data_IF_050389275114
#
_entry.id   IF_050389275114
#
_cell.length_a   1.000
_cell.length_b   1.000
_cell.length_c   1.000
_cell.angle_alpha   90.00
_cell.angle_beta   90.00
_cell.angle_gamma   90.00
#
_symmetry.space_group_name_H-M   'P 1'
#
loop_
_entity.id
_entity.type
_entity.pdbx_description
1 polymer ?
#
# COMPACT_ATOMS: atom_id res chain seq x y z
N UNK A 1 33.96 62.91 -40.92
CA UNK A 1 33.57 62.91 -39.78
C UNK A 1 32.73 61.63 -40.06
N UNK A 2 32.89 60.07 -39.08
CA UNK A 2 32.48 59.00 -39.38
C UNK A 2 31.63 58.71 -38.04
N UNK A 3 30.16 58.57 -38.16
CA UNK A 3 29.87 58.19 -36.37
C UNK A 3 29.71 57.07 -36.49
N UNK A 4 30.28 56.22 -35.76
CA UNK A 4 30.19 55.02 -35.35
C UNK A 4 28.83 54.63 -34.29
N UNK A 5 27.63 54.28 -34.84
CA UNK A 5 26.40 53.49 -33.95
C UNK A 5 27.19 52.16 -33.20
N UNK A 6 26.74 52.61 -32.01
CA UNK A 6 27.00 51.29 -31.26
C UNK A 6 26.12 50.19 -30.72
N UNK A 7 25.19 49.60 -31.54
CA UNK A 7 23.87 48.88 -31.21
C UNK A 7 24.62 47.74 -30.49
N UNK A 8 23.87 48.03 -29.09
CA UNK A 8 23.88 46.92 -27.81
C UNK A 8 22.75 45.75 -28.06
N UNK A 9 22.84 44.80 -27.93
CA UNK A 9 22.15 43.36 -28.46
C UNK A 9 21.72 43.60 -26.68
N UNK A 10 20.69 43.45 -26.31
CA UNK A 10 20.28 42.85 -24.69
C UNK A 10 20.21 41.83 -25.06
N UNK A 11 20.81 40.52 -24.83
CA UNK A 11 20.52 39.03 -24.58
C UNK A 11 19.40 39.10 -23.35
N UNK A 12 18.34 38.46 -24.15
CA UNK A 12 17.14 38.21 -23.14
C UNK A 12 17.11 36.80 -22.56
N UNK A 13 17.49 36.62 -21.38
CA UNK A 13 17.93 34.39 -21.42
C UNK A 13 16.58 34.30 -20.67
N UNK A 14 15.55 33.74 -21.12
CA UNK A 14 14.39 33.27 -21.02
C UNK A 14 14.71 31.65 -19.77
N UNK A 15 14.80 32.37 -18.87
CA UNK A 15 14.89 30.45 -17.64
C UNK A 15 13.74 30.09 -17.84
N UNK A 16 13.89 28.87 -17.91
CA UNK A 16 12.29 27.85 -18.33
C UNK A 16 12.74 27.16 -17.49
N UNK A 17 11.92 27.54 -16.10
CA UNK A 17 11.40 26.88 -14.90
C UNK A 17 10.40 25.48 -14.90
N UNK A 18 11.11 24.91 -15.64
CA UNK A 18 10.42 23.55 -15.04
C UNK A 18 9.83 23.18 -13.99
N UNK A 19 8.27 23.63 -13.83
CA UNK A 19 7.26 23.25 -12.98
C UNK A 19 6.84 22.00 -12.64
N UNK A 20 7.66 20.88 -11.95
CA UNK A 20 6.93 19.77 -12.14
C UNK A 20 6.05 19.65 -11.18
N UNK A 21 4.34 19.98 -12.09
CA UNK A 21 3.24 19.52 -11.12
C UNK A 21 3.29 18.41 -11.17
N UNK A 22 2.99 17.84 -9.87
CA UNK A 22 2.76 16.45 -9.73
C UNK A 22 0.85 16.60 -9.84
N UNK A 23 0.48 15.63 -10.83
CA UNK A 23 -0.69 15.60 -10.85
C UNK A 23 -0.96 15.00 -9.63
N UNK A 24 -2.79 15.29 -8.68
CA UNK A 24 -2.80 14.37 -7.83
C UNK A 24 -3.49 13.31 -8.47
N UNK A 25 -2.79 12.18 -7.70
CA UNK A 25 -3.82 10.27 -8.57
C UNK A 25 -5.06 10.59 -8.13
N UNK A 26 -6.26 10.83 -8.93
CA UNK A 26 -7.46 10.22 -9.00
C UNK A 26 -7.48 9.21 -8.91
N UNK A 27 -8.34 8.53 -7.90
CA UNK A 27 -8.57 7.43 -7.42
C UNK A 27 -9.55 6.44 -8.83
N UNK A 28 -8.20 5.45 -9.76
CA UNK A 28 -9.03 4.60 -10.45
C UNK A 28 -10.77 4.11 -10.03
N UNK A 29 -11.66 4.12 -10.25
CA UNK A 29 -13.06 3.87 -9.92
C UNK A 29 -12.82 2.62 -11.26
N UNK A 30 -12.08 1.81 -12.30
CA UNK A 30 -12.10 1.01 -13.03
C UNK A 30 -12.38 -0.13 -12.86
N UNK A 31 -13.00 -1.02 -12.64
CA UNK A 31 -13.72 -2.39 -12.69
C UNK A 31 -12.50 -3.01 -12.67
N UNK A 32 -12.31 -4.48 -11.84
CA UNK A 32 -10.65 -5.19 -11.61
C UNK A 32 -10.70 -5.30 -13.21
N UNK A 33 -9.68 -6.08 -14.05
CA UNK A 33 -9.88 -6.96 -15.52
C UNK A 33 -10.26 -8.50 -15.18
N UNK A 34 -11.89 -8.82 -15.95
CA UNK A 34 -12.35 -10.05 -15.46
C UNK A 34 -11.67 -11.23 -15.41
N UNK A 35 -10.97 -10.92 -16.43
CA UNK A 35 -10.12 -12.53 -17.06
C UNK A 35 -8.81 -12.95 -15.49
N UNK A 36 -8.39 -12.10 -15.27
CA UNK A 36 -7.26 -11.73 -14.04
C UNK A 36 -7.80 -12.26 -12.80
N UNK A 37 -9.32 -11.27 -12.69
CA UNK A 37 -10.17 -11.93 -11.28
C UNK A 37 -10.42 -13.10 -10.94
N UNK A 38 -11.19 -14.25 -12.23
CA UNK A 38 -11.52 -15.43 -12.74
C UNK A 38 -9.72 -15.95 -12.66
N UNK A 39 -8.40 -15.74 -13.28
CA UNK A 39 -7.82 -16.61 -13.00
C UNK A 39 -7.14 -16.62 -11.44
N UNK A 40 -7.16 -15.77 -10.63
CA UNK A 40 -6.71 -15.60 -9.49
C UNK A 40 -7.58 -16.56 -8.57
N UNK A 41 -9.04 -16.18 -8.41
CA UNK A 41 -10.24 -16.85 -8.09
C UNK A 41 -9.74 -18.71 -8.69
N UNK A 42 -9.22 -19.19 -9.23
CA UNK A 42 -8.87 -20.45 -9.46
C UNK A 42 -7.18 -21.02 -8.93
N UNK A 43 -6.65 -20.44 -8.23
CA UNK A 43 -5.46 -20.61 -8.09
C UNK A 43 -5.75 -20.88 -6.26
N UNK A 44 -4.70 -21.73 -5.93
CA UNK A 44 -4.86 -21.78 -4.51
C UNK A 44 -4.10 -21.01 -3.62
N UNK A 45 -4.50 -20.40 -2.46
CA UNK A 45 -4.08 -19.61 -1.68
C UNK A 45 -2.64 -20.58 -1.20
N UNK A 46 -1.68 -20.30 -1.30
CA UNK A 46 -0.51 -20.66 -0.30
C UNK A 46 -0.53 -20.78 1.32
N UNK A 47 0.04 -22.14 2.12
CA UNK A 47 -0.62 -22.04 2.91
C UNK A 47 1.23 -21.08 3.74
N UNK A 48 1.78 -20.98 3.37
CA UNK A 48 3.18 -19.61 3.41
C UNK A 48 3.23 -18.73 2.69
N UNK A 49 2.78 -17.82 3.68
CA UNK A 49 3.39 -16.06 3.14
C UNK A 49 4.40 -15.71 3.79
N UNK A 50 5.12 -14.96 3.03
CA UNK A 50 6.27 -13.97 3.70
C UNK A 50 5.81 -12.65 4.46
N UNK A 51 6.70 -12.77 5.55
CA UNK A 51 6.53 -11.57 6.15
C UNK A 51 6.11 -10.13 5.65
N UNK A 52 4.86 -9.18 5.55
CA UNK A 52 4.78 -7.90 4.03
C UNK A 52 5.61 -6.77 4.86
N UNK A 53 6.56 -6.93 5.89
CA UNK A 53 7.38 -5.75 6.21
C UNK A 53 8.72 -5.92 6.32
N UNK A 54 9.73 -5.47 5.33
CA UNK A 54 11.19 -5.56 5.19
C UNK A 54 12.41 -5.70 6.32
N UNK A 55 12.79 -6.32 6.60
CA UNK A 55 13.82 -7.20 7.76
C UNK A 55 12.55 -7.83 9.23
N UNK A 56 11.84 -7.86 8.83
CA UNK A 56 11.08 -8.36 10.14
C UNK A 56 11.12 -9.80 10.09
N UNK A 57 11.59 -10.75 10.67
CA UNK A 57 11.63 -11.66 10.98
C UNK A 57 10.27 -12.45 11.60
N UNK A 58 10.56 -13.95 11.37
CA UNK A 58 8.98 -14.68 11.92
C UNK A 58 9.09 -14.41 13.65
N UNK A 59 10.10 -14.84 14.53
CA UNK A 59 10.48 -14.55 15.74
C UNK A 59 10.33 -12.93 16.65
N UNK A 60 10.29 -12.17 15.34
CA UNK A 60 9.60 -10.73 16.09
C UNK A 60 8.07 -11.03 16.05
N UNK A 61 7.15 -11.34 14.97
CA UNK A 61 6.11 -11.35 15.46
C UNK A 61 5.31 -11.87 16.38
N UNK A 62 4.64 -10.65 16.69
CA UNK A 62 3.41 -11.37 17.94
C UNK A 62 2.13 -11.59 17.37
N UNK A 63 1.68 -12.87 17.83
CA UNK A 63 0.11 -13.12 17.80
C UNK A 63 -0.32 -12.13 18.21
N UNK A 64 -1.28 -11.20 17.78
CA UNK A 64 -1.88 -9.92 18.29
C UNK A 64 -3.76 -9.83 17.95
N UNK A 65 -3.84 -11.42 17.36
CA UNK A 65 -5.35 -11.18 16.75
C UNK A 65 -5.99 -11.81 17.87
N UNK A 66 -7.31 -11.39 17.84
CA UNK A 66 -8.18 -11.15 18.92
C UNK A 66 -8.08 -9.88 20.32
N UNK A 67 -7.17 -9.40 19.97
CA UNK A 67 -7.16 -8.57 20.46
C UNK A 67 -8.14 -7.28 21.46
N UNK A 68 -8.71 -6.92 21.96
CA UNK A 68 -9.54 -6.14 21.81
C UNK A 68 -9.05 -5.01 21.51
N UNK A 69 -9.88 -3.79 21.21
CA UNK A 69 -10.11 -2.67 20.39
C UNK A 69 -10.92 -1.78 21.16
N UNK A 70 -10.73 -0.75 20.62
CA UNK A 70 -12.04 0.58 21.28
C UNK A 70 -13.02 0.70 20.88
N UNK A 71 -13.69 1.01 21.51
CA UNK A 71 -15.58 0.70 20.75
C UNK A 71 -15.50 -0.68 20.56
N UNK A 72 -15.51 -2.07 22.02
CA UNK A 72 -16.00 -3.27 21.53
C UNK A 72 -15.67 -3.99 20.91
N UNK A 73 -14.56 -3.54 19.62
CA UNK A 73 -13.92 -4.26 18.60
C UNK A 73 -12.68 -4.98 18.81
N UNK A 74 -13.05 -6.47 18.22
CA UNK A 74 -11.79 -7.27 18.51
C UNK A 74 -10.62 -7.13 17.08
N UNK A 75 -10.04 -7.53 16.95
CA UNK A 75 -8.27 -7.64 15.97
C UNK A 75 -8.71 -7.89 14.70
N UNK A 76 -8.50 -7.78 13.83
CA UNK A 76 -9.07 -8.69 12.88
C UNK A 76 -7.86 -8.63 12.07
N UNK A 77 -6.73 -9.12 12.57
CA UNK A 77 -5.50 -8.75 11.60
C UNK A 77 -4.70 -8.96 12.89
N UNK A 78 -3.55 -9.05 12.40
CA UNK A 78 -1.57 -8.83 13.41
C UNK A 78 -1.09 -7.22 12.82
N UNK A 79 -0.50 -6.73 14.13
CA UNK A 79 0.04 -5.94 13.81
C UNK A 79 1.75 -5.79 14.20
N UNK A 80 2.02 -5.40 12.68
CA UNK A 80 3.96 -5.84 12.66
C UNK A 80 4.47 -4.75 12.76
N UNK A 81 4.91 -5.01 14.26
CA UNK A 81 5.54 -3.35 14.83
C UNK A 81 7.28 -3.02 13.66
N UNK A 82 7.10 -2.13 12.88
CA UNK A 82 8.26 -1.62 12.46
C UNK A 82 8.52 0.14 12.50
N UNK A 83 9.96 0.85 12.27
CA UNK A 83 10.00 2.09 12.08
C UNK A 83 9.42 2.46 11.15
N UNK A 84 8.87 3.74 11.30
CA UNK A 84 8.35 4.48 9.66
C UNK A 84 9.10 4.86 8.58
N UNK A 85 8.35 4.12 7.85
CA UNK A 85 9.16 4.34 6.16
C UNK A 85 9.71 3.17 6.17
N UNK A 86 9.73 2.16 7.01
CA UNK A 86 9.86 0.81 6.86
C UNK A 86 9.20 0.36 5.42
N UNK A 87 9.97 -0.28 4.23
CA UNK A 87 8.82 -0.58 3.18
C UNK A 87 8.38 -2.04 3.50
N UNK A 88 6.91 -1.84 3.06
CA UNK A 88 5.41 -2.65 3.25
C UNK A 88 5.66 -3.48 1.89
N UNK A 89 5.64 -4.99 1.60
CA UNK A 89 5.68 -5.78 0.61
C UNK A 89 4.47 -6.36 0.50
N UNK A 90 3.92 -6.67 -0.87
CA UNK A 90 3.07 -7.94 -0.70
C UNK A 90 3.17 -9.28 -0.55
N UNK A 91 2.37 -9.84 0.38
CA UNK A 91 2.63 -11.06 1.15
C UNK A 91 2.00 -11.97 -0.11
N UNK A 92 1.39 -11.92 -1.12
CA UNK A 92 0.54 -12.57 -2.36
C UNK A 92 1.05 -11.85 -3.38
N UNK A 93 0.66 -12.52 -4.34
CA UNK A 93 0.65 -11.93 -5.73
C UNK A 93 -0.83 -11.71 -5.79
N UNK A 94 -1.07 -10.45 -6.55
CA UNK A 94 -2.55 -10.66 -7.01
C UNK A 94 -2.90 -8.79 -7.46
N UNK A 95 -4.52 -8.57 -7.85
CA UNK A 95 -4.40 -7.06 -8.22
C UNK A 95 -4.55 -6.28 -7.07
N UNK A 96 -3.87 -4.85 -7.46
CA UNK A 96 -4.12 -4.27 -6.31
C UNK A 96 -5.93 -3.53 -6.80
N UNK A 97 -6.63 -4.09 -5.63
CA UNK A 97 -8.13 -3.58 -5.89
C UNK A 97 -8.48 -2.77 -5.20
N UNK A 98 -8.15 -2.11 -4.29
CA UNK A 98 -8.75 -0.60 -3.87
C UNK A 98 -6.63 0.17 -2.87
N UNK A 99 -6.63 1.35 -3.23
CA UNK A 99 -6.19 2.31 -2.45
C UNK A 99 -7.06 3.57 -2.52
N UNK A 100 -7.05 3.52 -0.56
CA UNK A 100 -7.54 4.84 -0.02
C UNK A 100 -7.21 5.16 1.11
N UNK A 101 -7.42 6.27 1.77
CA UNK A 101 -7.46 7.11 2.91
C UNK A 101 -8.93 6.96 3.88
N UNK A 102 -8.90 6.75 4.87
CA UNK A 102 -10.04 6.41 5.39
C UNK A 102 -9.84 6.54 7.12
N UNK A 103 -10.89 7.25 8.08
CA UNK A 103 -10.83 7.07 9.26
C UNK A 103 -10.20 5.99 10.40
N UNK A 104 -10.21 4.60 9.41
CA UNK A 104 -9.73 4.06 10.31
C UNK A 104 -8.72 3.15 10.09
N UNK A 105 -8.20 2.51 9.18
CA UNK A 105 -6.97 2.24 8.48
C UNK A 105 -5.98 2.96 7.87
N UNK A 106 -6.41 4.45 8.04
CA UNK A 106 -5.40 5.56 7.29
C UNK A 106 -5.16 5.14 5.60
N UNK A 107 -3.92 5.45 5.19
CA UNK A 107 -3.86 4.68 4.07
C UNK A 107 -3.46 3.59 4.11
N UNK A 108 -4.79 2.90 3.36
CA UNK A 108 -4.70 1.28 2.84
C UNK A 108 -4.39 0.95 1.55
N UNK A 109 -4.04 -0.49 1.19
CA UNK A 109 -3.73 -0.81 0.28
C UNK A 109 -4.89 -2.30 0.44
N UNK A 110 -5.92 -2.86 -0.22
CA UNK A 110 -6.63 -4.20 -0.38
C UNK A 110 -6.07 -4.70 -1.96
N UNK A 111 -5.58 -6.09 -1.96
CA UNK A 111 -4.98 -6.79 -2.74
C UNK A 111 -5.52 -8.22 -2.93
N UNK A 112 -6.70 -8.20 -3.92
CA UNK A 112 -6.71 -9.18 -4.28
C UNK A 112 -6.29 -10.72 -5.17
N UNK A 113 -5.82 -11.33 -3.99
CA UNK A 113 -5.13 -12.54 -3.90
C UNK A 113 -5.56 -14.23 -5.06
N UNK A 114 -4.33 -15.14 -4.94
CA UNK A 114 -5.07 -16.56 -5.05
C UNK A 114 -6.04 -17.29 -4.26
N UNK A 115 -7.33 -17.85 -4.53
CA UNK A 115 -8.63 -18.22 -4.36
C UNK A 115 -9.24 -17.85 -3.86
N UNK A 116 -9.00 -16.27 -4.32
CA UNK A 116 -10.10 -14.95 -4.50
C UNK A 116 -10.10 -14.45 -2.86
N UNK A 117 -9.01 -14.54 -2.08
CA UNK A 117 -8.93 -14.53 -0.75
C UNK A 117 -8.17 -12.63 -0.68
N UNK A 118 -8.50 -11.70 -0.03
CA UNK A 118 -7.94 -10.53 0.02
C UNK A 118 -7.61 -10.06 1.56
N UNK A 119 -6.04 -9.21 0.83
CA UNK A 119 -5.17 -9.24 1.88
C UNK A 119 -5.77 -7.25 2.31
N UNK A 120 -5.68 -7.34 3.12
CA UNK A 120 -5.46 -6.07 3.57
C UNK A 120 -4.09 -5.33 4.52
N UNK A 121 -3.55 -4.50 3.89
CA UNK A 121 -2.39 -3.80 4.39
C UNK A 121 -2.96 -1.90 5.10
N UNK A 122 -2.95 -2.03 6.44
CA UNK A 122 -3.54 -0.57 6.75
C UNK A 122 -2.29 0.14 7.66
N UNK A 123 -2.87 1.42 7.92
CA UNK A 123 -1.68 2.81 8.64
C UNK A 123 -0.80 3.05 8.09
N UNK A 124 -0.44 2.50 6.72
CA UNK A 124 0.93 3.30 6.02
C UNK A 124 1.03 4.60 6.14
N UNK A 125 2.15 4.99 5.57
CA UNK A 125 2.75 6.05 5.87
C UNK A 125 2.67 6.87 4.03
N UNK A 126 2.76 5.99 3.55
CA UNK A 126 2.69 6.34 1.73
C UNK A 126 2.02 4.63 1.14
N UNK A 127 1.34 5.49 0.29
CA UNK A 127 1.77 4.50 -0.80
C UNK A 127 2.66 3.99 -1.93
N UNK A 128 3.42 2.93 -2.26
CA UNK A 128 4.38 2.91 -3.20
C UNK A 128 4.35 3.80 -4.56
N UNK A 129 4.68 4.92 -4.61
CA UNK A 129 4.51 5.86 -6.01
C UNK A 129 4.59 5.21 -7.00
N UNK A 130 3.51 5.62 -8.27
CA UNK A 130 2.59 5.23 -9.36
C UNK A 130 1.95 4.12 -8.81
N UNK A 131 1.84 3.44 -7.73
CA UNK A 131 0.67 2.30 -7.60
C UNK A 131 -0.62 2.50 -8.25
N UNK A 132 -1.31 1.74 -8.81
CA UNK A 132 -2.92 2.03 -9.15
C UNK A 132 -4.06 0.86 -8.80
N UNK A 133 -5.18 1.30 -8.94
CA UNK A 133 -5.93 -0.30 -9.15
C UNK A 133 -6.03 -0.45 -10.42
N UNK A 134 -5.92 -2.05 -10.09
CA UNK A 134 -5.71 -2.63 -10.96
C UNK A 134 -4.17 -3.09 -11.80
N UNK A 135 -2.95 -3.09 -10.98
CA UNK A 135 -1.97 -3.34 -11.37
C UNK A 135 -2.27 -4.50 -10.80
N UNK A 136 -1.17 -5.34 -11.06
CA UNK A 136 -0.64 -6.44 -10.54
C UNK A 136 0.46 -6.60 -9.79
N UNK A 137 0.76 -7.34 -8.52
CA UNK A 137 1.75 -7.17 -7.73
C UNK A 137 2.18 -8.84 -7.83
N UNK A 138 3.14 -8.69 -7.52
CA UNK A 138 4.15 -10.15 -7.66
C UNK A 138 4.18 -10.10 -6.22
N UNK A 139 4.60 -11.27 -5.19
CA UNK A 139 5.14 -11.94 -4.27
C UNK A 139 6.47 -10.82 -4.10
N UNK A 140 6.44 -10.25 -2.92
CA UNK A 140 7.67 -9.73 -2.04
C UNK A 140 7.59 -8.25 -2.99
N UNK A 141 6.48 -7.90 -4.12
CA UNK A 141 6.67 -5.82 -4.58
C UNK A 141 6.39 -5.29 -3.25
N UNK A 142 7.19 -4.05 -3.74
CA UNK A 142 6.83 -2.84 -2.56
C UNK A 142 5.47 -2.29 -3.12
N UNK A 143 4.57 -2.25 -1.92
CA UNK A 143 3.19 -1.69 -2.01
C UNK A 143 3.11 -0.54 -1.52
N UNK A 144 3.97 0.11 -0.40
CA UNK A 144 3.96 0.79 0.45
C UNK A 144 4.82 1.03 1.86
N UNK A 145 4.70 2.17 2.55
CA UNK A 145 5.67 2.01 3.65
C UNK A 145 4.88 2.13 5.21
N UNK A 146 5.32 1.47 6.06
CA UNK A 146 5.06 1.46 7.62
C UNK A 146 4.83 2.86 7.77
N UNK A 147 3.65 3.13 8.60
CA UNK A 147 3.17 4.55 9.18
C UNK A 147 2.50 3.93 10.50
N UNK A 148 1.53 5.23 10.41
CA UNK A 148 0.46 4.91 11.95
C UNK A 148 -0.48 5.90 11.34
N UNK A 149 -1.17 5.77 10.09
CA UNK A 149 -2.08 6.56 9.70
C UNK A 149 -3.40 6.37 10.23
N UNK A 150 -4.78 7.12 9.94
CA UNK A 150 -6.15 6.67 10.83
C UNK A 150 -6.22 6.48 12.15
N UNK A 151 -6.83 5.78 12.74
CA UNK A 151 -6.93 5.69 14.16
C UNK A 151 -5.62 5.32 14.80
N UNK A 152 -4.72 4.97 14.12
CA UNK A 152 -3.15 4.35 14.62
C UNK A 152 -2.55 5.53 15.21
N UNK A 153 -3.14 6.98 14.68
CA UNK A 153 -2.10 8.09 14.95
C UNK A 153 -1.30 8.70 16.05
N UNK A 154 -1.53 7.64 17.29
CA UNK A 154 -1.03 8.23 18.83
C UNK A 154 -0.66 6.73 19.14
N UNK A 155 -0.26 6.14 18.06
CA UNK A 155 0.25 4.78 18.69
C UNK A 155 1.71 4.65 17.68
N UNK A 156 2.83 3.27 18.18
CA UNK A 156 3.94 3.39 17.41
C UNK A 156 3.74 2.81 16.19
N UNK A 157 4.43 3.38 15.18
CA UNK A 157 4.24 3.01 13.89
C UNK A 157 4.29 1.36 14.15
N UNK A 158 3.42 1.20 12.75
CA UNK A 158 3.34 -0.48 12.35
C UNK A 158 2.05 -0.73 11.31
N UNK A 159 2.72 -1.83 11.05
CA UNK A 159 1.61 -2.59 9.74
C UNK A 159 0.93 -3.01 10.64
N UNK A 160 -0.81 -2.91 9.99
CA UNK A 160 -2.00 -3.74 10.25
C UNK A 160 -1.98 -4.52 9.45
N UNK A 161 -2.08 -5.87 9.38
CA UNK A 161 -2.23 -6.86 8.09
C UNK A 161 -3.26 -7.70 8.54
N UNK A 162 -4.09 -8.04 7.62
CA UNK A 162 -5.50 -9.03 7.51
C UNK A 162 -5.65 -9.83 6.48
N UNK A 163 -6.30 -11.35 6.42
CA UNK A 163 -6.67 -11.79 5.55
C UNK A 163 -7.91 -12.08 5.38
N UNK A 164 -8.63 -11.87 4.64
CA UNK A 164 -10.21 -12.30 4.41
C UNK A 164 -10.17 -13.31 3.32
N UNK A 165 -11.16 -14.39 3.65
CA UNK A 165 -11.55 -15.45 2.37
C UNK A 165 -12.64 -15.70 1.74
N UNK A 166 -13.75 -14.59 2.46
CA UNK A 166 -15.02 -14.56 1.49
C UNK A 166 -14.83 -13.59 1.14
N UNK A 167 -14.64 -12.72 0.94
CA UNK A 167 -14.94 -11.44 -0.07
C UNK A 167 -14.27 -10.52 0.85
N UNK A 168 -13.97 -9.38 0.09
CA UNK A 168 -13.82 -8.05 0.77
C UNK A 168 -14.05 -7.63 2.27
N UNK A 169 -13.83 -7.61 3.41
CA UNK A 169 -13.37 -7.50 4.50
C UNK A 169 -14.74 -8.72 5.21
N UNK A 170 -14.69 -9.33 4.76
CA UNK A 170 -15.62 -10.90 4.91
C UNK A 170 -14.43 -12.03 5.02
N UNK A 171 -15.16 -12.97 6.43
CA UNK A 171 -14.36 -14.01 6.35
C UNK A 171 -13.00 -14.18 6.86
N UNK A 172 -13.09 -13.04 7.78
CA UNK A 172 -11.67 -12.59 8.07
C UNK A 172 -10.73 -13.62 9.46
N UNK A 173 -9.35 -14.35 9.02
CA UNK A 173 -8.59 -15.34 9.60
C UNK A 173 -7.40 -14.41 10.17
N UNK A 174 -7.38 -15.19 11.26
CA UNK A 174 -5.40 -15.10 11.79
C UNK A 174 -4.38 -15.21 10.81
N UNK A 175 -3.89 -14.00 10.41
CA UNK A 175 -2.76 -13.97 9.45
C UNK A 175 -1.51 -14.89 10.19
N UNK A 176 -1.25 -14.82 11.36
CA UNK A 176 0.12 -14.92 12.11
C UNK A 176 0.48 -16.55 11.64
N UNK A 177 -0.67 -17.50 11.59
CA UNK A 177 -0.24 -19.03 11.04
C UNK A 177 0.47 -19.23 9.81
N UNK A 178 0.28 -18.38 9.07
CA UNK A 178 0.72 -18.33 7.73
C UNK A 178 2.08 -17.75 7.66
N UNK A 179 2.02 -16.69 8.43
CA UNK A 179 3.77 -15.79 8.38
C UNK A 179 4.42 -16.45 8.53
N UNK A 180 5.72 -16.33 8.03
CA UNK A 180 7.03 -17.31 7.57
C UNK A 180 8.18 -16.20 7.11
#
# INVERSE_FOLDING_TARGET
MLRFILTLFLGFSILWIAACTSTPHKPSTSPLPPAQVQKLKNMQLNASLPIPVKNIKARQLKDTWGASRSHGRTHEGIDIMAPRGTKVLSATEGLIADLRNNNLGGKVVWILGPGGTWHYYAHLDEHKRGLSVGDYVKKGDLIGYVGNTGNARHTTPHLHYGIYLEGKGRGVVNPYPYLR
#
